data_IF_313844004848
#
_entry.id   IF_313844004848
#
_cell.length_a   1.000
_cell.length_b   1.000
_cell.length_c   1.000
_cell.angle_alpha   90.00
_cell.angle_beta   90.00
_cell.angle_gamma   90.00
#
_symmetry.space_group_name_H-M   'P 1'
#
loop_
_entity.id
_entity.type
_entity.pdbx_description
1 polymer ?
#
# COMPACT_ATOMS: atom_id res chain seq x y z
N UNK A 1 11.45 -19.60 1.14
CA UNK A 1 10.14 -19.67 1.53
C UNK A 1 9.85 -18.56 2.12
N UNK A 2 9.11 -17.27 0.99
CA UNK A 2 9.16 -15.91 2.10
C UNK A 2 7.66 -16.18 2.99
N UNK A 3 7.75 -16.26 4.30
CA UNK A 3 6.62 -16.51 5.01
C UNK A 3 6.31 -15.41 5.93
N UNK A 4 5.16 -15.03 5.25
CA UNK A 4 4.67 -13.63 5.08
C UNK A 4 4.47 -13.61 6.64
N UNK A 5 5.11 -12.15 7.45
CA UNK A 5 5.46 -11.45 8.62
C UNK A 5 4.40 -10.88 9.04
N UNK A 6 3.14 -10.30 8.25
CA UNK A 6 2.14 -9.54 8.23
C UNK A 6 0.69 -9.82 7.95
N UNK A 7 -0.24 -10.21 8.40
CA UNK A 7 -1.73 -10.23 8.09
C UNK A 7 -2.24 -9.15 7.12
N UNK A 8 -3.13 -9.41 6.07
CA UNK A 8 -3.01 -8.47 5.14
C UNK A 8 -4.81 -8.45 5.05
N UNK A 9 -5.87 -7.66 5.45
CA UNK A 9 -6.96 -7.35 4.96
C UNK A 9 -7.65 -6.69 3.83
N UNK A 10 -8.04 -7.55 3.48
CA UNK A 10 -8.98 -6.88 2.09
C UNK A 10 -10.11 -5.47 1.92
N UNK A 11 -9.01 -4.61 1.14
CA UNK A 11 -10.02 -3.24 1.13
C UNK A 11 -9.87 -2.80 -0.15
N UNK A 12 -10.41 -1.79 -0.73
CA UNK A 12 -10.47 -0.92 -2.04
C UNK A 12 -10.48 0.54 -1.59
N UNK A 13 -9.37 0.69 -1.23
CA UNK A 13 -9.04 2.66 -1.08
C UNK A 13 -8.26 2.86 -2.73
N UNK A 14 -9.00 4.13 -2.65
CA UNK A 14 -8.19 5.42 -3.85
C UNK A 14 -6.82 5.07 -3.13
N UNK A 15 -5.55 5.21 -4.25
CA UNK A 15 -4.31 5.60 -4.38
C UNK A 15 -3.27 6.22 -4.97
N UNK A 16 -2.47 6.88 -4.91
CA UNK A 16 -1.70 7.49 -5.68
C UNK A 16 -0.23 7.38 -5.69
N UNK A 17 0.83 6.81 -6.61
CA UNK A 17 1.82 6.56 -6.32
C UNK A 17 2.89 7.50 -7.51
N UNK A 18 3.60 7.75 -6.71
CA UNK A 18 4.62 8.28 -7.73
C UNK A 18 6.29 8.05 -8.01
N UNK A 19 7.32 8.14 -8.57
CA UNK A 19 8.74 7.69 -8.69
C UNK A 19 9.19 8.72 -9.43
N UNK A 20 9.91 9.72 -8.81
CA UNK A 20 11.05 10.73 -9.11
C UNK A 20 10.03 11.70 -9.69
N UNK A 21 10.49 12.27 -11.11
CA UNK A 21 9.55 12.98 -12.61
C UNK A 21 9.08 12.09 -13.48
N UNK A 22 9.56 10.58 -13.32
CA UNK A 22 8.76 10.02 -14.62
C UNK A 22 7.56 9.17 -14.45
N UNK A 23 7.63 8.61 -13.22
CA UNK A 23 6.55 8.12 -13.24
C UNK A 23 5.51 8.49 -12.21
N UNK A 24 3.77 8.71 -12.69
CA UNK A 24 2.63 8.67 -11.67
C UNK A 24 1.75 8.14 -12.13
N UNK A 25 1.09 7.61 -11.26
CA UNK A 25 -0.07 7.12 -11.45
C UNK A 25 -1.48 6.49 -10.48
N UNK A 26 -2.28 6.40 -10.54
CA UNK A 26 -3.53 6.09 -9.85
C UNK A 26 -4.07 4.43 -9.83
N UNK A 27 -4.66 4.01 -8.82
CA UNK A 27 -5.16 2.81 -8.21
C UNK A 27 -5.82 2.52 -7.30
N UNK A 28 -5.90 1.20 -7.71
CA UNK A 28 -7.36 0.67 -5.77
C UNK A 28 -5.89 -0.43 -5.35
N UNK A 29 -6.03 0.23 -3.91
CA UNK A 29 -5.34 -0.57 -2.89
C UNK A 29 -6.25 -1.59 -2.58
N UNK A 30 -5.90 -2.91 -3.15
CA UNK A 30 -6.74 -4.22 -3.18
C UNK A 30 -6.74 -4.70 -1.68
N UNK A 31 -5.28 -4.53 -0.75
CA UNK A 31 -5.56 -5.21 0.65
C UNK A 31 -4.00 -4.48 1.20
N UNK A 32 -4.09 -4.24 2.12
CA UNK A 32 -3.36 -3.34 3.32
C UNK A 32 -2.66 -4.24 4.44
N UNK A 33 -1.50 -4.05 4.97
CA UNK A 33 -0.61 -5.09 5.90
C UNK A 33 0.13 -3.72 6.35
N UNK A 34 0.64 -3.92 7.66
CA UNK A 34 1.82 -3.03 7.83
C UNK A 34 3.40 -2.91 7.48
N UNK A 35 3.20 -3.93 6.40
CA UNK A 35 4.84 -4.17 5.93
C UNK A 35 4.18 -4.15 3.90
N UNK A 36 3.18 -3.80 3.65
CA UNK A 36 2.91 -3.67 2.04
C UNK A 36 1.58 -3.87 2.11
N UNK A 37 1.00 -3.65 0.42
CA UNK A 37 -0.04 -3.53 0.33
C UNK A 37 -0.13 -4.26 -1.22
N UNK A 38 -1.26 -4.27 -2.04
CA UNK A 38 -1.36 -4.32 -3.30
C UNK A 38 -2.01 -3.32 -4.33
N UNK A 39 -2.02 -3.22 -5.31
CA UNK A 39 -2.55 -2.46 -6.06
C UNK A 39 -2.96 -2.46 -7.53
N UNK A 40 -4.10 -1.88 -7.68
CA UNK A 40 -4.13 -2.58 -9.73
C UNK A 40 -4.25 -1.06 -9.94
N UNK A 41 -3.53 -0.68 -11.26
CA UNK A 41 -3.61 0.11 -11.84
C UNK A 41 -3.28 -0.22 -13.60
N UNK A 42 -3.92 0.72 -14.50
CA UNK A 42 -3.43 0.69 -15.59
C UNK A 42 -2.05 0.77 -16.09
N UNK A 43 -1.55 1.93 -15.16
CA UNK A 43 -0.21 2.62 -15.18
C UNK A 43 0.65 1.03 -15.11
N UNK A 44 1.36 1.40 -15.91
CA UNK A 44 2.82 -0.03 -15.69
C UNK A 44 4.13 0.64 -15.02
N UNK A 45 4.04 -0.16 -13.94
CA UNK A 45 4.92 -0.22 -12.96
C UNK A 45 6.53 -1.08 -13.28
N UNK A 46 7.61 -0.40 -13.15
CA UNK A 46 8.97 -1.42 -13.21
C UNK A 46 9.38 -2.22 -11.80
N UNK A 47 9.52 -3.21 -12.04
CA UNK A 47 10.01 -4.28 -10.49
C UNK A 47 10.93 -4.21 -10.35
N UNK A 48 10.58 -3.79 -8.43
CA UNK A 48 12.11 -3.03 -8.23
C UNK A 48 12.17 -1.62 -7.80
N UNK A 49 11.02 -0.90 -8.68
CA UNK A 49 11.13 0.94 -8.65
C UNK A 49 10.86 0.95 -7.28
N UNK A 50 11.22 1.80 -6.36
CA UNK A 50 10.95 2.37 -5.64
C UNK A 50 9.68 3.95 -5.91
N UNK A 51 8.51 3.79 -5.16
CA UNK A 51 7.67 4.34 -4.94
C UNK A 51 7.39 5.11 -3.68
N UNK A 52 6.52 6.07 -4.03
CA UNK A 52 6.01 6.71 -2.84
C UNK A 52 4.56 6.05 -3.22
N UNK A 53 3.69 6.10 -2.17
CA UNK A 53 2.30 5.85 -2.28
C UNK A 53 1.48 7.06 -1.12
N UNK A 54 0.56 7.18 -1.61
CA UNK A 54 -0.59 7.81 -0.63
C UNK A 54 -1.80 6.97 -1.10
N UNK A 55 -2.50 6.37 0.12
CA UNK A 55 -3.86 5.78 0.53
C UNK A 55 -4.64 6.92 0.82
N UNK A 56 -5.68 7.06 -0.11
CA UNK A 56 -6.76 7.91 0.67
C UNK A 56 -8.01 6.67 1.24
N UNK A 57 -8.25 6.76 2.41
CA UNK A 57 -8.87 6.11 3.70
C UNK A 57 -10.19 6.96 4.00
N UNK A 58 -11.18 6.87 3.75
CA UNK A 58 -11.91 7.49 3.92
C UNK A 58 -12.28 9.15 4.00
N UNK A 59 -13.17 9.63 4.43
CA UNK A 59 -12.88 11.80 4.66
C UNK A 59 -11.72 11.55 5.16
N UNK A 60 -10.72 10.65 5.54
CA UNK A 60 -9.45 11.13 6.58
C UNK A 60 -8.34 12.02 5.84
N UNK A 61 -7.41 12.36 6.26
CA UNK A 61 -6.49 12.84 5.92
C UNK A 61 -5.33 11.32 5.23
N UNK A 62 -4.97 11.23 4.29
CA UNK A 62 -4.19 10.26 3.38
C UNK A 62 -3.30 10.08 4.18
N UNK A 63 -2.96 8.37 4.02
CA UNK A 63 -2.15 7.80 4.56
C UNK A 63 -0.84 7.95 3.83
N UNK A 64 0.44 8.20 3.83
CA UNK A 64 1.58 8.86 3.14
C UNK A 64 2.79 7.61 3.47
N UNK A 65 3.00 6.98 2.91
CA UNK A 65 4.39 5.61 2.37
C UNK A 65 5.42 6.29 1.54
N UNK A 66 6.38 6.96 2.63
CA UNK A 66 7.43 7.34 1.99
C UNK A 66 8.26 6.57 0.93
N UNK A 67 7.97 5.23 1.06
CA UNK A 67 8.84 4.58 0.07
C UNK A 67 8.65 3.50 0.30
N UNK A 68 8.34 2.97 -0.83
CA UNK A 68 7.74 1.25 -1.21
C UNK A 68 8.45 1.02 -2.02
N UNK A 69 8.83 -0.13 -2.67
CA UNK A 69 9.70 -1.39 -3.42
C UNK A 69 8.30 -2.04 -4.21
N UNK A 70 7.96 -1.96 -5.06
CA UNK A 70 7.69 -3.30 -6.45
C UNK A 70 8.47 -4.31 -6.47
N UNK A 71 7.37 -5.17 -5.20
CA UNK A 71 7.64 -6.60 -5.45
C UNK A 71 7.93 -7.84 -6.32
N UNK A 72 6.69 -7.41 -6.82
CA UNK A 72 6.12 -8.29 -7.88
C UNK A 72 5.29 -7.24 -9.07
N UNK A 73 4.79 -7.65 -10.28
CA UNK A 73 3.73 -7.27 -11.56
C UNK A 73 3.15 -8.54 -12.27
N UNK A 74 1.51 -8.68 -12.39
CA UNK A 74 1.17 -9.64 -12.89
C UNK A 74 -0.20 -8.72 -13.55
N UNK A 75 0.19 -8.94 -14.54
CA UNK A 75 -1.19 -7.51 -15.36
C UNK A 75 -1.23 -6.61 -14.96
N UNK A 76 -2.16 -5.87 -14.63
CA UNK A 76 -2.71 -4.61 -14.01
C UNK A 76 -2.77 -4.68 -12.29
N UNK A 77 -1.83 -5.59 -11.43
CA UNK A 77 -1.99 -5.56 -10.29
C UNK A 77 -0.30 -5.52 -10.30
N UNK A 78 0.10 -5.16 -8.79
CA UNK A 78 1.61 -5.11 -8.19
C UNK A 78 1.41 -5.31 -7.02
N UNK A 79 2.42 -5.60 -6.43
CA UNK A 79 2.92 -5.57 -4.71
C UNK A 79 3.31 -4.35 -4.50
N UNK A 80 3.17 -3.95 -3.00
CA UNK A 80 4.51 -3.32 -3.04
C UNK A 80 4.58 -3.70 -1.32
N UNK A 81 6.00 -3.46 -1.16
CA UNK A 81 6.72 -3.62 0.34
C UNK A 81 7.21 -2.20 0.79
N UNK A 82 6.53 -1.76 2.05
CA UNK A 82 6.74 -0.46 2.68
C UNK A 82 8.47 -0.77 3.47
N UNK A 83 9.18 -0.03 2.65
CA UNK A 83 10.67 -0.23 3.01
C UNK A 83 10.60 1.34 3.87
N UNK A 84 10.22 2.37 3.74
CA UNK A 84 10.30 3.66 5.06
C UNK A 84 8.51 4.25 4.94
N UNK A 85 8.52 4.22 6.63
CA UNK A 85 6.99 4.73 6.75
C UNK A 85 7.66 5.59 7.50
N UNK A 86 6.93 7.07 7.89
CA UNK A 86 7.31 8.09 8.93
C UNK A 86 6.71 7.31 10.25
N UNK A 87 7.06 7.82 11.60
CA UNK A 87 6.54 7.16 12.58
C UNK A 87 5.45 7.42 13.24
N UNK A 88 4.40 8.73 12.48
CA UNK A 88 3.31 9.22 12.70
C UNK A 88 2.66 8.82 12.24
N UNK A 89 2.60 8.51 10.70
CA UNK A 89 1.97 7.57 9.92
C UNK A 89 2.13 5.83 9.65
N UNK A 90 3.13 5.47 10.56
CA UNK A 90 3.02 4.01 11.24
C UNK A 90 2.28 3.86 12.15
N UNK A 91 2.13 5.40 13.42
CA UNK A 91 1.20 4.86 13.98
C UNK A 91 -0.74 4.74 14.09
N UNK A 92 -0.84 5.88 12.47
CA UNK A 92 -1.98 5.84 12.08
C UNK A 92 -2.27 4.78 10.97
N UNK A 93 -0.90 3.67 10.36
CA UNK A 93 -1.29 2.50 9.97
C UNK A 93 -1.76 1.08 10.77
N UNK A 94 -0.85 1.43 12.24
CA UNK A 94 -1.30 0.56 13.24
C UNK A 94 -2.11 0.46 13.67
N UNK A 95 -2.57 1.47 13.93
CA UNK A 95 -4.65 1.81 14.52
C UNK A 95 -5.35 1.43 13.28
N UNK A 96 -5.01 1.79 12.21
CA UNK A 96 -6.27 1.49 11.08
C UNK A 96 -5.89 0.32 10.71
N UNK A 97 -4.96 -0.68 10.45
CA UNK A 97 -4.70 -1.97 10.34
C UNK A 97 -5.70 -2.97 11.61
N UNK A 98 -5.60 -2.57 12.86
CA UNK A 98 -6.13 -2.94 14.21
C UNK A 98 -7.87 -2.72 14.05
N UNK A 99 -8.18 -1.88 13.14
CA UNK A 99 -9.31 -1.78 13.17
C UNK A 99 -10.34 -2.59 12.45
N UNK A 100 -9.70 -3.37 11.21
CA UNK A 100 -9.56 -4.50 10.37
C UNK A 100 -9.96 -6.13 11.13
N UNK A 101 -8.59 -5.79 12.32
CA UNK A 101 -8.80 -7.23 12.92
C UNK A 101 -9.83 -7.46 13.62
N UNK A 102 -10.33 -6.12 14.01
CA UNK A 102 -11.91 -6.20 15.00
C UNK A 102 -13.07 -6.74 14.67
N UNK A 103 -13.02 -6.24 13.25
CA UNK A 103 -13.99 -6.58 12.32
C UNK A 103 -14.42 -7.92 12.03
N UNK A 104 -13.64 -8.52 12.02
CA UNK A 104 -13.26 -10.28 11.60
C UNK A 104 -13.94 -11.15 12.54
N UNK A 105 -14.23 -10.57 13.76
CA UNK A 105 -14.84 -11.92 15.19
C UNK A 105 -16.67 -11.27 14.69
N UNK A 106 -17.59 -11.39 14.08
CA UNK A 106 -18.68 -11.09 13.53
C UNK A 106 -19.36 -11.86 13.01
#
# INVERSE_FOLDING_TARGET
MDIRKHTRFTVQFQGSFSSGQRLEGEGTVLNLSLGGCKVKSDTRVPLGAGVRLRITMQEEQPLEIKRAAVRWVRGQEFGLEFTFVEAEEELRLRLFVQTFDRSSTT
#
